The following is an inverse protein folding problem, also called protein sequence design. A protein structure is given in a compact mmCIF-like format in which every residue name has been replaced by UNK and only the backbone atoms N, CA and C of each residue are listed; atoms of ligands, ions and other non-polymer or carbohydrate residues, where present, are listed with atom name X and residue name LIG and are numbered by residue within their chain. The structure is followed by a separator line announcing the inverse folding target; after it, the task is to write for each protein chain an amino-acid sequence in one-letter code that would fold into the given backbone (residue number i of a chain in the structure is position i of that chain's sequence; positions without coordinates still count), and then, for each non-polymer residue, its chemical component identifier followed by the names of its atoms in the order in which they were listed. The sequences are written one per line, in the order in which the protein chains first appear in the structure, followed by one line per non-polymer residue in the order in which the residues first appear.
data_IF_666779257523
#
_entry.id   IF_666779257523
#
_cell.length_a   1.000
_cell.length_b   1.000
_cell.length_c   1.000
_cell.angle_alpha   90.00
_cell.angle_beta   90.00
_cell.angle_gamma   90.00
#
_symmetry.space_group_name_H-M   'P 1'
#
loop_
_entity.id
_entity.type
_entity.pdbx_description
1 polymer ?
#
# COMPACT_ATOMS: atom_id res chain seq x y z
N UNK A 1 -0.68 -32.06 -17.70
CA UNK A 1 -1.47 -31.15 -16.92
C UNK A 1 -0.81 -29.72 -16.53
N UNK A 2 -1.39 -28.36 -16.96
CA UNK A 2 -0.36 -27.25 -16.70
C UNK A 2 -1.08 -27.18 -15.23
N UNK A 3 -0.05 -26.58 -14.17
CA UNK A 3 -0.77 -26.19 -12.69
C UNK A 3 -1.20 -25.66 -12.85
N UNK A 4 -2.13 -25.63 -11.79
CA UNK A 4 -3.60 -24.29 -11.51
C UNK A 4 -2.92 -23.28 -11.16
N UNK A 5 -2.68 -21.80 -11.29
CA UNK A 5 -2.35 -20.81 -11.04
C UNK A 5 -2.78 -20.79 -9.36
N UNK A 6 -2.13 -20.39 -8.35
CA UNK A 6 -2.56 -19.65 -7.31
C UNK A 6 -2.77 -18.59 -7.17
N UNK A 7 -3.45 -18.22 -6.59
CA UNK A 7 -4.01 -16.45 -6.32
C UNK A 7 -4.20 -16.46 -4.62
N UNK A 8 -3.81 -15.63 -4.42
CA UNK A 8 -3.80 -15.22 -2.63
C UNK A 8 -4.59 -13.43 -2.22
N UNK A 9 -5.20 -14.32 -1.25
CA UNK A 9 -6.49 -12.92 -0.51
C UNK A 9 -5.67 -13.14 0.84
N UNK A 10 -6.28 -11.88 1.49
CA UNK A 10 -6.57 -12.03 3.01
C UNK A 10 -8.14 -12.77 3.13
N UNK A 11 -8.00 -12.97 4.61
CA UNK A 11 -9.11 -13.31 5.00
C UNK A 11 -10.43 -12.14 5.60
N UNK A 12 -10.39 -11.11 5.36
CA UNK A 12 -11.40 -9.83 5.30
C UNK A 12 -12.31 -9.92 4.20
N UNK A 13 -13.23 -10.32 4.29
CA UNK A 13 -14.24 -10.77 3.32
C UNK A 13 -14.51 -9.61 2.55
N UNK A 14 -14.05 -8.26 2.20
CA UNK A 14 -13.87 -7.34 1.14
C UNK A 14 -13.19 -7.65 0.28
N UNK A 15 -11.92 -7.90 0.87
CA UNK A 15 -10.72 -8.32 -0.09
C UNK A 15 -10.59 -9.62 -1.00
N UNK A 16 -10.98 -10.96 0.32
CA UNK A 16 -11.42 -12.10 -0.19
C UNK A 16 -12.93 -11.78 -1.55
N UNK A 17 -13.09 -11.57 -1.42
CA UNK A 17 -14.87 -10.88 -2.32
C UNK A 17 -14.21 -10.36 -3.18
N UNK A 18 -13.40 -9.32 -3.46
CA UNK A 18 -12.49 -8.33 -4.28
C UNK A 18 -11.79 -9.70 -5.44
N UNK A 19 -11.48 -10.53 -4.71
CA UNK A 19 -10.46 -11.53 -5.30
C UNK A 19 -11.60 -12.49 -6.11
N UNK A 20 -12.53 -12.72 -5.50
CA UNK A 20 -13.74 -14.17 -5.85
C UNK A 20 -14.19 -13.42 -7.18
N UNK A 21 -14.60 -12.19 -7.09
CA UNK A 21 -15.03 -11.13 -8.88
C UNK A 21 -14.04 -11.17 -9.50
N UNK A 22 -12.97 -10.63 -9.09
CA UNK A 22 -11.49 -10.51 -10.19
C UNK A 22 -10.96 -11.99 -10.87
N UNK A 23 -11.37 -13.40 -10.06
CA UNK A 23 -10.68 -14.63 -10.68
C UNK A 23 -12.47 -14.99 -11.38
N UNK A 24 -13.44 -14.42 -11.17
CA UNK A 24 -14.66 -14.87 -12.00
C UNK A 24 -14.15 -14.17 -13.25
N UNK A 25 -14.01 -12.83 -12.91
CA UNK A 25 -13.98 -12.58 -14.28
C UNK A 25 -12.80 -13.08 -15.40
N UNK A 26 -11.64 -12.87 -14.57
CA UNK A 26 -10.33 -13.47 -15.65
C UNK A 26 -10.55 -15.26 -15.48
N UNK A 27 -11.41 -16.16 -14.94
CA UNK A 27 -10.99 -17.35 -15.49
C UNK A 27 -12.49 -18.16 -15.85
N UNK A 28 -13.79 -17.20 -15.52
CA UNK A 28 -14.98 -17.68 -16.53
C UNK A 28 -15.51 -18.36 -15.27
N UNK A 29 -16.99 -18.81 -15.54
CA UNK A 29 -17.63 -19.73 -14.32
C UNK A 29 -17.24 -20.73 -13.30
N UNK A 30 -16.12 -21.22 -14.18
CA UNK A 30 -15.33 -22.39 -13.60
C UNK A 30 -14.02 -22.46 -13.60
N UNK A 31 -14.20 -20.97 -12.54
CA UNK A 31 -12.78 -20.71 -12.25
C UNK A 31 -12.21 -21.20 -10.89
N UNK A 32 -13.37 -21.93 -10.10
CA UNK A 32 -12.81 -22.76 -8.81
C UNK A 32 -12.05 -23.86 -9.38
N UNK A 33 -12.18 -24.24 -10.94
CA UNK A 33 -11.60 -25.50 -11.16
C UNK A 33 -10.23 -25.25 -11.93
N UNK A 34 -10.09 -24.17 -11.98
CA UNK A 34 -9.04 -23.75 -13.03
C UNK A 34 -7.66 -22.89 -11.83
N UNK A 35 -8.07 -22.42 -10.73
CA UNK A 35 -6.87 -21.73 -9.99
C UNK A 35 -7.38 -22.98 -8.85
N UNK A 36 -5.93 -22.50 -7.57
CA UNK A 36 -6.31 -22.43 -6.20
C UNK A 36 -6.47 -21.18 -5.47
N UNK A 37 -7.25 -20.47 -3.97
CA UNK A 37 -7.49 -19.82 -4.00
C UNK A 37 -6.56 -19.85 -2.69
N UNK A 38 -5.84 -19.22 -2.28
CA UNK A 38 -5.12 -18.81 -0.35
C UNK A 38 -5.19 -18.21 -0.03
N UNK A 39 -6.00 -18.18 1.06
CA UNK A 39 -6.92 -17.70 1.83
C UNK A 39 -6.08 -17.58 3.30
N UNK A 40 -5.21 -16.32 3.04
CA UNK A 40 -4.42 -15.54 4.42
C UNK A 40 -5.33 -14.77 5.60
N UNK A 41 -5.07 -15.55 6.45
CA UNK A 41 -6.25 -15.19 7.65
C UNK A 41 -5.09 -13.85 8.64
N UNK A 42 -6.10 -12.71 8.62
CA UNK A 42 -6.38 -11.55 9.63
C UNK A 42 -6.63 -11.62 10.94
N UNK A 43 -5.20 -12.29 11.82
CA UNK A 43 -5.76 -12.46 13.08
C UNK A 43 -4.24 -11.89 14.10
N UNK A 44 -3.93 -11.14 15.18
CA UNK A 44 -3.33 -10.86 15.87
C UNK A 44 -2.25 -11.85 15.84
N UNK A 45 -1.08 -12.17 15.85
CA UNK A 45 0.09 -13.45 15.70
C UNK A 45 0.26 -14.25 14.89
N UNK A 46 -0.77 -13.74 13.20
CA UNK A 46 -0.77 -14.90 12.03
C UNK A 46 0.27 -13.94 11.49
N UNK A 47 0.90 -14.83 10.73
CA UNK A 47 2.45 -14.23 9.76
C UNK A 47 1.33 -14.23 7.98
N UNK A 48 1.45 -12.57 7.82
CA UNK A 48 0.58 -12.52 6.44
C UNK A 48 0.92 -11.23 5.84
N UNK A 49 1.73 -11.88 4.74
CA UNK A 49 2.58 -10.76 3.78
C UNK A 49 1.60 -9.30 3.31
N UNK A 50 0.39 -9.98 3.15
CA UNK A 50 -0.47 -8.96 2.35
C UNK A 50 -1.50 -8.45 3.80
N UNK A 51 -1.25 -8.81 4.86
CA UNK A 51 -1.47 -7.21 6.26
C UNK A 51 -0.55 -7.53 7.32
N UNK A 52 0.51 -7.64 7.01
CA UNK A 52 1.78 -7.20 7.78
C UNK A 52 1.24 -6.73 9.54
N UNK A 53 0.69 -5.84 9.79
CA UNK A 53 0.56 -5.50 11.08
C UNK A 53 -0.22 -6.71 11.94
N UNK A 54 -0.68 -7.72 11.71
CA UNK A 54 -0.84 -8.46 12.86
C UNK A 54 0.13 -9.63 13.09
N UNK A 55 1.50 -9.62 12.26
CA UNK A 55 2.19 -10.32 12.62
C UNK A 55 3.56 -9.48 13.23
N UNK A 56 3.31 -8.08 13.15
CA UNK A 56 4.47 -7.02 14.13
C UNK A 56 3.43 -6.55 15.45
N UNK A 57 3.70 -6.47 16.51
CA UNK A 57 3.11 -6.16 17.30
C UNK A 57 3.13 -4.59 17.67
N UNK A 58 4.44 -4.01 17.41
CA UNK A 58 4.82 -2.21 16.73
C UNK A 58 3.89 -2.06 15.64
N UNK A 59 3.65 -2.61 15.04
CA UNK A 59 3.15 -2.66 13.09
C UNK A 59 1.84 -1.22 13.16
N UNK A 60 1.51 -1.26 14.40
CA UNK A 60 -0.08 -0.10 14.26
C UNK A 60 0.81 1.33 15.41
N UNK A 61 1.87 1.11 15.58
CA UNK A 61 2.25 2.44 16.94
C UNK A 61 2.37 3.75 16.70
N UNK A 62 2.73 3.73 14.66
CA UNK A 62 2.90 4.85 13.90
C UNK A 62 2.07 5.16 13.00
N UNK A 63 0.97 6.53 13.41
CA UNK A 63 -0.43 6.64 12.67
C UNK A 63 -0.17 8.25 12.86
N UNK A 64 1.09 8.77 12.85
CA UNK A 64 1.39 9.98 12.84
C UNK A 64 0.80 10.96 11.33
N UNK A 65 0.43 10.58 10.44
CA UNK A 65 -0.53 10.69 9.27
C UNK A 65 -2.11 11.30 9.67
N UNK A 66 -2.28 10.79 10.69
CA UNK A 66 -3.66 10.87 11.40
C UNK A 66 -3.51 12.31 12.53
N UNK A 67 -2.41 12.53 12.63
CA UNK A 67 -2.31 13.68 13.64
C UNK A 67 -2.16 14.77 12.32
N UNK A 68 -1.79 14.61 11.40
CA UNK A 68 -1.37 15.61 10.51
C UNK A 68 -2.57 15.65 9.74
N UNK A 69 -3.25 14.90 9.72
CA UNK A 69 -4.44 14.85 8.81
C UNK A 69 -5.56 16.33 9.94
N UNK A 70 -5.62 15.77 11.13
CA UNK A 70 -6.37 16.22 12.26
C UNK A 70 -6.25 17.86 12.08
N UNK A 71 -4.92 18.14 11.79
CA UNK A 71 -4.36 19.73 11.94
C UNK A 71 -4.77 20.10 10.53
N UNK A 72 -4.21 19.18 9.09
CA UNK A 72 -4.73 20.16 7.72
C UNK A 72 -6.70 19.94 7.96
N UNK A 73 -7.53 19.40 8.51
CA UNK A 73 -9.11 19.36 8.64
C UNK A 73 -8.97 21.22 8.92
N UNK A 74 -8.35 21.50 10.22
CA UNK A 74 -8.99 23.26 10.94
C UNK A 74 -8.61 24.06 9.51
N UNK A 75 -7.54 23.58 8.79
CA UNK A 75 -7.04 24.42 7.71
C UNK A 75 -8.22 24.29 6.47
N UNK A 76 -8.34 23.58 5.71
CA UNK A 76 -9.26 23.30 4.28
C UNK A 76 -10.83 23.10 4.59
N UNK A 77 -11.50 23.06 6.01
CA UNK A 77 -12.77 22.59 6.18
C UNK A 77 -13.51 24.03 7.38
N UNK A 78 -12.42 24.90 7.42
CA UNK A 78 -12.93 26.19 8.64
C UNK A 78 -13.82 26.77 7.55
N UNK A 79 -13.79 27.08 6.52
CA UNK A 79 -14.67 27.92 5.41
C UNK A 79 -16.29 26.74 5.27
N UNK A 80 -15.89 25.53 5.23
CA UNK A 80 -17.15 24.96 5.40
C UNK A 80 -17.51 25.03 6.08
N UNK A 81 -16.95 24.89 7.36
CA UNK A 81 -17.77 24.45 8.48
C UNK A 81 -18.63 25.89 8.72
N UNK A 82 -17.61 27.37 8.69
CA UNK A 82 -18.59 28.39 8.92
C UNK A 82 -19.65 28.60 7.62
N UNK A 83 -19.39 27.84 6.53
CA UNK A 83 -20.86 28.09 5.84
C UNK A 83 -22.02 27.11 6.01
N UNK A 84 -21.66 26.37 6.83
CA UNK A 84 -22.88 25.10 6.48
C UNK A 84 -23.55 25.43 8.26
N UNK A 85 -23.08 25.86 9.05
CA UNK A 85 -23.24 26.50 10.57
C UNK A 85 -24.46 27.64 10.21
N UNK A 86 -24.44 28.48 9.44
CA UNK A 86 -25.53 29.46 8.72
C UNK A 86 -26.50 28.88 8.53
N UNK A 87 -26.99 27.63 8.24
CA UNK A 87 -27.85 27.35 7.41
C UNK A 87 -28.65 26.36 8.49
N UNK A 88 -27.84 26.05 9.63
CA UNK A 88 -28.28 24.98 10.36
C UNK A 88 -28.59 24.91 12.05
N UNK A 89 -29.87 25.08 12.17
CA UNK A 89 -30.07 25.77 13.40
C UNK A 89 -30.23 24.44 14.79
N UNK A 90 -30.01 25.19 15.78
CA UNK A 90 -30.29 23.39 17.05
C UNK A 90 -29.40 22.87 17.22
N UNK A 91 -27.84 22.49 16.24
CA UNK A 91 -27.12 21.91 16.55
C UNK A 91 -25.59 23.17 15.79
N UNK A 92 -25.21 22.40 16.80
CA UNK A 92 -23.00 23.25 17.01
C UNK A 92 -22.16 22.13 16.12
N UNK A 93 -22.14 21.93 14.71
CA UNK A 93 -21.36 21.46 13.88
C UNK A 93 -19.90 21.69 14.49
N UNK A 94 -18.90 20.42 14.14
CA UNK A 94 -17.67 20.40 14.39
C UNK A 94 -16.98 19.85 13.50
N UNK A 95 -15.48 20.14 12.81
CA UNK A 95 -14.58 20.44 12.37
C UNK A 95 -14.59 18.22 12.03
N UNK A 96 -15.00 17.36 12.84
CA UNK A 96 -15.41 16.15 12.83
C UNK A 96 -16.52 15.69 12.07
N UNK A 97 -17.64 16.97 12.37
CA UNK A 97 -18.88 16.86 11.50
C UNK A 97 -18.49 17.10 9.78
N UNK A 98 -17.98 18.37 9.73
CA UNK A 98 -17.45 18.75 8.50
C UNK A 98 -16.52 17.14 7.69
N UNK A 99 -15.67 16.82 8.38
CA UNK A 99 -14.98 16.17 7.95
C UNK A 99 -15.92 14.44 7.28
N UNK A 100 -16.39 14.17 8.34
CA UNK A 100 -17.49 13.12 8.14
C UNK A 100 -18.30 13.03 6.94
N UNK A 101 -19.16 14.09 7.09
CA UNK A 101 -19.95 14.77 5.56
C UNK A 101 -19.31 14.59 4.39
N UNK A 102 -17.98 15.59 4.37
CA UNK A 102 -17.21 15.07 2.96
C UNK A 102 -17.12 14.16 2.82
N UNK A 103 -17.17 12.68 3.65
CA UNK A 103 -16.88 11.58 3.07
C UNK A 103 -18.42 11.28 2.56
N UNK A 104 -19.12 11.44 2.81
CA UNK A 104 -20.48 11.17 2.52
C UNK A 104 -20.60 11.13 1.13
N UNK A 105 -20.28 12.10 0.15
CA UNK A 105 -20.20 11.79 -1.16
C UNK A 105 -19.66 10.86 -1.62
N UNK A 106 -18.07 10.59 -1.61
CA UNK A 106 -17.60 9.35 -1.61
C UNK A 106 -18.12 7.66 -1.77
N UNK A 107 -18.54 7.75 -0.78
CA UNK A 107 -19.21 6.48 -0.23
C UNK A 107 -20.14 6.17 -0.61
N UNK A 108 -21.50 7.02 -0.60
CA UNK A 108 -22.83 7.49 -1.79
C UNK A 108 -22.55 6.99 -3.10
N UNK A 109 -21.85 7.64 -3.66
CA UNK A 109 -21.26 7.60 -5.00
C UNK A 109 -20.70 6.65 -5.34
N UNK A 110 -19.83 5.57 -4.94
CA UNK A 110 -19.30 4.52 -5.16
C UNK A 110 -20.39 3.32 -4.42
N UNK A 111 -21.57 3.46 -3.74
CA UNK A 111 -22.60 3.03 -3.29
C UNK A 111 -24.02 2.33 -4.29
N UNK A 112 -24.19 4.17 -4.42
CA UNK A 112 -25.64 4.19 -4.99
C UNK A 112 -25.47 5.39 -6.34
N UNK A 113 -24.10 5.23 -7.10
CA UNK A 113 -23.73 5.98 -8.22
C UNK A 113 -23.80 7.81 -8.09
N UNK A 114 -24.54 8.04 -7.10
CA UNK A 114 -24.48 9.48 -7.22
C UNK A 114 -24.37 9.82 -5.50
N UNK A 115 -24.56 11.13 -5.58
CA UNK A 115 -24.64 11.90 -3.83
C UNK A 115 -24.78 13.19 -3.91
N UNK A 116 -26.03 13.76 -3.31
CA UNK A 116 -26.04 15.34 -3.42
C UNK A 116 -25.00 15.93 -2.54
N UNK A 117 -24.23 15.36 -1.80
CA UNK A 117 -23.42 15.95 -0.38
C UNK A 117 -22.23 16.23 -1.32
N UNK A 118 -21.82 15.75 -2.64
CA UNK A 118 -20.70 16.11 -3.70
C UNK A 118 -21.18 17.65 -4.11
N UNK A 119 -21.92 18.16 -4.32
CA UNK A 119 -22.79 19.42 -4.76
C UNK A 119 -22.30 20.63 -3.30
N UNK A 120 -22.49 20.25 -1.91
CA UNK A 120 -22.09 21.12 -0.83
C UNK A 120 -20.68 21.80 -0.67
N UNK A 121 -19.60 20.82 -1.19
CA UNK A 121 -18.43 21.60 -0.73
C UNK A 121 -18.18 22.02 -2.01
N UNK A 122 -16.61 23.13 -1.83
CA UNK A 122 -16.13 23.72 -3.37
C UNK A 122 -14.75 22.80 -3.95
N UNK A 123 -14.22 22.93 -5.17
CA UNK A 123 -13.27 22.47 -5.97
C UNK A 123 -12.16 22.41 -4.56
N UNK A 124 -12.24 23.69 -4.24
CA UNK A 124 -10.87 24.08 -2.90
C UNK A 124 -11.00 22.99 -1.79
N UNK A 125 -12.29 22.65 -1.59
CA UNK A 125 -12.26 21.92 -0.16
C UNK A 125 -12.09 20.44 -0.32
N UNK A 126 -12.56 20.07 -1.87
CA UNK A 126 -12.09 18.99 -2.61
C UNK A 126 -10.74 18.52 -3.08
N UNK A 127 -10.49 19.87 -3.34
CA UNK A 127 -9.10 19.39 -3.20
C UNK A 127 -7.76 19.26 -1.85
N UNK A 128 -8.43 19.78 -0.88
CA UNK A 128 -8.32 19.98 0.58
C UNK A 128 -8.27 18.19 0.78
N UNK A 129 -9.93 17.86 0.55
CA UNK A 129 -9.73 16.28 0.86
C UNK A 129 -9.11 15.45 0.49
N UNK A 130 -8.50 15.30 -0.93
CA UNK A 130 -7.64 15.08 -1.69
C UNK A 130 -6.42 15.00 -0.61
N UNK A 131 -5.84 15.95 -0.05
CA UNK A 131 -4.77 16.40 0.43
C UNK A 131 -4.35 15.43 2.00
N UNK A 132 -5.81 15.39 2.33
CA UNK A 132 -5.98 14.73 3.70
C UNK A 132 -6.18 13.37 3.58
N UNK A 133 -6.48 13.19 2.37
CA UNK A 133 -5.85 11.49 1.70
C UNK A 133 -4.17 11.09 1.50
N UNK A 134 -3.72 11.98 1.03
CA UNK A 134 -2.42 12.00 0.90
C UNK A 134 -1.49 12.10 2.21
N UNK A 135 -2.62 12.89 3.01
CA UNK A 135 -1.23 12.65 4.40
C UNK A 135 -1.56 11.86 5.56
N UNK A 136 -2.45 11.37 5.07
CA UNK A 136 -2.78 9.93 5.50
C UNK A 136 -1.91 8.56 5.25
N UNK A 137 -2.02 8.64 3.95
CA UNK A 137 -1.34 7.12 3.64
C UNK A 137 0.25 7.79 3.35
N UNK A 138 0.50 8.81 3.28
CA UNK A 138 2.23 8.69 3.65
C UNK A 138 3.02 8.56 4.72
N UNK A 139 1.75 9.17 5.83
CA UNK A 139 2.19 9.26 7.45
C UNK A 139 1.89 8.16 8.00
N UNK A 140 1.12 7.24 7.43
CA UNK A 140 0.88 6.07 8.46
C UNK A 140 1.59 4.62 7.69
N UNK A 141 1.81 4.47 6.10
CA UNK A 141 1.87 3.56 5.44
C UNK A 141 3.20 3.87 4.55
N UNK A 142 3.44 5.22 3.75
CA UNK A 142 4.21 5.27 2.91
C UNK A 142 5.42 6.06 3.72
N UNK A 143 6.49 6.69 2.69
CA UNK A 143 8.08 6.65 3.26
C UNK A 143 8.57 7.52 4.16
N UNK A 144 7.43 8.99 4.63
CA UNK A 144 7.64 9.18 6.45
C UNK A 144 7.19 8.69 7.73
N UNK A 145 6.68 7.21 7.14
CA UNK A 145 6.05 6.19 8.67
C UNK A 145 7.57 5.12 8.48
N UNK A 146 8.61 5.27 9.28
CA UNK A 146 9.32 4.44 9.87
C UNK A 146 9.26 3.02 9.97
N UNK A 147 7.93 2.40 9.78
CA UNK A 147 7.39 1.24 9.94
C UNK A 147 7.16 0.97 8.13
N UNK A 148 6.89 1.72 7.38
CA UNK A 148 6.62 1.13 6.01
C UNK A 148 7.38 0.36 5.51
N UNK A 149 8.82 0.37 5.53
CA UNK A 149 9.84 -0.45 4.87
C UNK A 149 9.55 -1.78 5.47
N UNK A 150 9.60 -1.96 6.89
CA UNK A 150 9.16 -3.25 7.46
C UNK A 150 8.25 -3.55 6.95
N UNK A 151 7.10 -3.13 7.43
CA UNK A 151 5.74 -3.31 6.93
C UNK A 151 5.70 -4.16 5.87
N UNK A 152 6.18 -3.67 4.61
CA UNK A 152 6.14 -4.58 2.91
C UNK A 152 7.26 -5.68 2.60
N UNK A 153 8.19 -5.40 3.80
CA UNK A 153 9.26 -6.44 3.28
C UNK A 153 9.23 -7.62 3.03
N UNK A 154 8.13 -8.47 3.88
CA UNK A 154 7.73 -9.62 3.87
C UNK A 154 7.01 -10.16 2.22
N UNK A 155 6.13 -9.43 1.39
CA UNK A 155 5.76 -9.13 0.10
C UNK A 155 7.12 -9.27 -0.71
N UNK A 156 7.87 -8.25 -0.55
CA UNK A 156 9.51 -8.15 -0.87
C UNK A 156 9.90 -9.41 -1.27
N UNK A 157 10.20 -9.91 -0.31
CA UNK A 157 10.83 -11.54 -0.51
C UNK A 157 9.98 -12.65 -0.73
N UNK A 158 8.94 -12.68 -0.62
CA UNK A 158 8.11 -13.51 -1.84
C UNK A 158 8.14 -13.41 -3.27
N UNK A 159 8.10 -11.76 -3.34
CA UNK A 159 8.03 -11.42 -4.77
C UNK A 159 9.68 -11.90 -5.81
N UNK A 160 11.07 -11.73 -4.57
CA UNK A 160 12.16 -12.12 -4.91
C UNK A 160 12.02 -13.65 -5.15
N UNK A 161 11.30 -14.61 -4.10
CA UNK A 161 11.12 -15.57 -4.97
C UNK A 161 10.61 -16.34 -5.95
N UNK A 162 9.72 -15.26 -6.03
CA UNK A 162 9.16 -15.91 -7.75
C UNK A 162 10.15 -15.66 -8.44
N UNK A 163 10.51 -14.49 -8.59
CA UNK A 163 10.93 -13.36 -9.60
C UNK A 163 12.52 -14.54 -9.58
N UNK A 164 13.09 -14.75 -8.96
CA UNK A 164 14.22 -15.54 -9.19
C UNK A 164 14.35 -17.13 -9.16
N UNK A 165 13.12 -17.55 -9.16
CA UNK A 165 12.24 -19.07 -8.68
C UNK A 165 13.35 -19.83 -7.69
N UNK A 166 13.74 -19.35 -6.70
CA UNK A 166 14.27 -19.40 -5.44
C UNK A 166 13.51 -19.65 -4.06
N UNK A 167 13.49 -20.59 -3.71
CA UNK A 167 12.68 -20.84 -2.09
C UNK A 167 12.87 -19.73 -1.23
N UNK A 168 12.28 -19.85 -0.40
CA UNK A 168 12.59 -18.29 0.87
C UNK A 168 13.26 -19.05 1.80
N UNK A 169 14.43 -18.11 2.36
CA UNK A 169 15.60 -18.15 3.16
C UNK A 169 14.40 -18.81 4.67
N UNK A 170 14.88 -19.68 5.67
CA UNK A 170 14.62 -19.81 7.02
C UNK A 170 14.09 -18.23 7.70
N UNK A 171 14.81 -17.38 7.74
CA UNK A 171 15.23 -15.62 8.18
C UNK A 171 13.91 -15.30 7.23
N UNK A 172 12.59 -15.44 8.20
CA UNK A 172 11.51 -14.71 7.57
C UNK A 172 11.27 -13.65 8.72
N UNK A 173 10.10 -12.23 8.14
CA UNK A 173 9.80 -11.63 8.14
C UNK A 173 8.05 -11.49 8.69
N UNK A 174 7.12 -11.32 7.72
CA UNK A 174 5.39 -11.73 7.91
C UNK A 174 5.16 -12.77 6.88
N UNK A 175 6.08 -13.47 6.69
CA UNK A 175 5.72 -15.00 5.78
C UNK A 175 4.98 -15.80 6.60
N UNK A 176 4.34 -16.59 6.42
CA UNK A 176 3.69 -17.73 7.05
C UNK A 176 4.89 -18.91 6.47
N UNK A 177 5.80 -19.30 7.03
CA UNK A 177 6.59 -20.11 6.17
C UNK A 177 6.21 -21.47 5.97
N UNK A 178 5.00 -22.35 6.98
CA UNK A 178 4.47 -23.22 6.50
C UNK A 178 3.89 -22.98 4.96
N UNK A 179 3.44 -22.15 4.70
CA UNK A 179 2.42 -21.96 3.64
C UNK A 179 3.49 -21.70 2.68
N UNK A 180 4.88 -20.85 2.60
CA UNK A 180 5.85 -20.30 1.58
C UNK A 180 6.44 -21.15 1.16
N UNK A 181 6.75 -22.20 2.00
CA UNK A 181 8.11 -23.58 1.38
C UNK A 181 7.19 -24.87 1.16
N UNK A 182 5.80 -24.71 1.10
CA UNK A 182 5.20 -25.67 0.02
C UNK A 182 4.83 -25.28 -1.29
N UNK A 183 5.19 -26.01 -2.42
CA UNK A 183 5.30 -25.71 -3.46
C UNK A 183 3.78 -25.47 -3.95
N UNK A 184 2.50 -26.37 -3.24
CA UNK A 184 1.12 -26.32 -3.30
C UNK A 184 0.21 -25.04 -3.00
N UNK A 185 0.82 -24.19 -1.96
CA UNK A 185 0.48 -22.72 -2.09
C UNK A 185 1.58 -22.05 -2.05
N UNK A 186 2.67 -21.68 -2.62
CA UNK A 186 3.51 -20.85 -2.62
C UNK A 186 4.25 -21.58 -3.88
N UNK A 187 4.05 -21.78 -5.18
CA UNK A 187 4.88 -22.14 -6.19
C UNK A 187 5.66 -20.83 -7.15
N UNK A 188 6.48 -21.19 -7.63
CA UNK A 188 7.83 -20.38 -7.71
C UNK A 188 7.60 -20.16 -9.53
N UNK A 189 7.24 -21.29 -10.20
CA UNK A 189 7.62 -21.59 -11.55
C UNK A 189 6.08 -21.10 -12.51
N UNK A 190 5.33 -20.09 -11.70
CA UNK A 190 3.88 -19.75 -12.24
C UNK A 190 4.38 -18.57 -13.35
N UNK A 191 3.28 -18.22 -14.96
CA UNK A 191 3.56 -17.25 -15.14
C UNK A 191 2.54 -15.68 -14.95
N UNK A 192 1.63 -16.12 -13.73
CA UNK A 192 0.95 -15.40 -13.39
C UNK A 192 0.74 -15.17 -12.26
N UNK A 193 0.90 -14.43 -11.15
CA UNK A 193 0.26 -14.42 -9.46
C UNK A 193 -0.33 -13.27 -9.35
N UNK A 194 -1.35 -13.36 -8.48
CA UNK A 194 -2.21 -11.86 -8.24
C UNK A 194 -2.49 -12.28 -6.76
N UNK A 195 -2.12 -11.25 -6.32
CA UNK A 195 -2.45 -10.91 -4.91
C UNK A 195 -3.65 -9.87 -3.96
N UNK A 196 -4.45 -9.99 -3.45
CA UNK A 196 -5.25 -8.95 -3.20
C UNK A 196 -5.22 -8.97 -2.06
N UNK A 197 -5.06 -6.96 -1.15
CA UNK A 197 -4.84 -6.73 0.03
C UNK A 197 -5.41 -5.29 0.03
N UNK A 198 -5.38 -4.31 1.40
CA UNK A 198 -5.31 -3.10 1.75
C UNK A 198 -4.20 -2.30 1.14
N UNK A 199 -5.17 -0.93 1.11
CA UNK A 199 -4.99 0.39 0.62
C UNK A 199 -3.29 0.62 1.62
N UNK A 200 -3.19 0.33 2.91
CA UNK A 200 -1.89 0.29 3.63
C UNK A 200 -0.44 -0.35 3.18
N UNK A 201 -1.44 -1.75 3.26
CA UNK A 201 -0.40 -2.66 2.34
C UNK A 201 0.53 -2.54 1.22
N UNK A 202 -0.56 -2.19 0.42
CA UNK A 202 -0.14 -1.47 -1.20
C UNK A 202 1.16 -0.37 -1.16
N UNK A 203 0.92 0.64 -0.11
CA UNK A 203 1.86 1.28 0.40
C UNK A 203 3.03 1.42 0.76
N UNK A 204 2.91 0.33 1.85
CA UNK A 204 4.16 -0.04 2.50
C UNK A 204 4.84 -1.13 1.51
N UNK A 205 3.96 -2.01 0.56
CA UNK A 205 5.20 -2.67 -0.23
C UNK A 205 5.40 -2.03 -1.03
N UNK A 206 4.94 -0.57 -1.83
CA UNK A 206 5.87 -0.13 -2.96
C UNK A 206 7.16 0.90 -2.12
N UNK A 207 6.50 1.34 -0.48
CA UNK A 207 7.92 1.48 0.00
C UNK A 207 9.02 1.14 0.42
N UNK A 208 8.59 -0.56 0.14
CA UNK A 208 9.43 -1.64 0.26
C UNK A 208 10.44 -1.91 -0.45
N UNK A 209 9.51 -1.93 -1.60
CA UNK A 209 10.33 -1.59 -3.31
C UNK A 209 11.11 -0.69 -3.61
N UNK A 210 11.44 0.14 -2.21
CA UNK A 210 12.04 1.51 -2.50
C UNK A 210 11.49 2.74 -3.70
N UNK A 211 10.59 2.49 -3.92
CA UNK A 211 9.85 3.32 -5.34
C UNK A 211 9.89 4.64 -4.73
N UNK A 212 11.00 5.60 -4.55
CA UNK A 212 11.40 6.58 -4.42
C UNK A 212 10.64 7.88 -5.17
N UNK A 213 9.88 7.61 -6.33
CA UNK A 213 9.30 8.55 -6.99
C UNK A 213 7.66 9.02 -6.23
N UNK A 214 7.37 8.01 -5.00
CA UNK A 214 6.73 8.42 -4.23
C UNK A 214 7.26 8.84 -2.96
N UNK A 215 8.08 9.52 -2.32
CA UNK A 215 8.71 9.60 -1.38
C UNK A 215 8.73 11.35 -0.99
N UNK A 216 7.60 12.06 -1.33
CA UNK A 216 7.56 13.19 -0.56
C UNK A 216 7.54 13.23 0.63
N UNK A 217 8.07 14.29 1.39
CA UNK A 217 7.70 14.84 2.51
C UNK A 217 6.48 15.75 2.11
N UNK A 218 5.39 15.41 3.16
CA UNK A 218 4.44 16.45 3.31
C UNK A 218 4.48 16.98 4.35
N UNK A 219 3.45 18.02 4.49
CA UNK A 219 3.36 19.16 5.99
C UNK A 219 2.13 19.42 5.71
N UNK A 220 1.85 19.73 7.36
CA UNK A 220 0.37 19.21 7.65
C UNK A 220 -0.30 20.63 7.76
N UNK A 221 -0.43 22.01 7.55
CA UNK A 221 -0.63 23.24 7.26
C UNK A 221 -0.95 23.57 5.55
N UNK A 222 0.13 22.96 4.45
CA UNK A 222 0.44 23.70 3.63
C UNK A 222 0.86 22.57 2.09
N UNK A 223 -0.55 22.14 1.58
CA UNK A 223 0.22 21.56 0.20
C UNK A 223 0.91 22.01 -0.67
N UNK A 224 1.77 20.93 -0.77
CA UNK A 224 3.10 20.90 -1.96
C UNK A 224 1.99 20.89 -3.16
N UNK A 225 2.09 21.95 -4.05
CA UNK A 225 1.03 21.46 -5.71
C UNK A 225 1.93 20.82 -6.67
N UNK A 226 3.43 20.69 -6.30
CA UNK A 226 3.90 19.26 -7.32
C UNK A 226 4.50 18.40 -6.63
N UNK A 227 3.68 17.83 -5.85
CA UNK A 227 3.42 16.55 -4.93
C UNK A 227 3.52 16.17 -5.94
N UNK A 228 4.15 14.40 -6.01
CA UNK A 228 4.14 13.22 -6.54
C UNK A 228 3.15 12.37 -6.02
N UNK A 229 3.13 12.32 -4.77
CA UNK A 229 2.43 11.26 -3.82
C UNK A 229 0.81 11.99 -4.02
N UNK A 230 0.29 11.01 -4.22
CA UNK A 230 -1.26 11.24 -4.52
C UNK A 230 -1.78 10.06 -4.38
N UNK A 231 -2.02 9.40 -2.95
CA UNK A 231 -3.03 8.29 -2.64
C UNK A 231 -4.61 8.15 -3.51
N UNK A 232 -5.18 9.26 -4.25
CA UNK A 232 -5.60 8.93 -5.20
C UNK A 232 -5.65 8.39 -6.68
N UNK A 233 -3.98 8.43 -6.51
CA UNK A 233 -3.69 8.05 -7.79
C UNK A 233 -2.56 6.28 -7.77
N UNK A 234 -2.95 6.33 -6.20
CA UNK A 234 -1.58 5.54 -5.90
C UNK A 234 -2.80 3.92 -5.57
N UNK A 235 -3.82 4.55 -4.61
CA UNK A 235 -4.68 3.10 -3.76
C UNK A 235 -5.97 3.89 -3.76
N UNK A 236 -6.25 4.07 -5.01
CA UNK A 236 -8.22 4.26 -4.83
C UNK A 236 -8.88 2.77 -4.55
N UNK A 237 -10.22 2.70 -5.19
CA UNK A 237 -10.84 1.25 -4.89
C UNK A 237 -10.25 0.61 -5.79
N UNK A 238 -9.97 -0.83 -5.44
CA UNK A 238 -9.76 -1.33 -6.77
C UNK A 238 -8.37 -1.22 -7.61
N UNK A 239 -7.45 -0.38 -6.68
CA UNK A 239 -5.89 -0.16 -7.06
C UNK A 239 -5.40 -1.28 -7.58
N UNK A 240 -4.78 -1.25 -8.33
CA UNK A 240 -3.44 -1.89 -9.06
C UNK A 240 -2.15 -1.86 -9.51
N UNK A 241 -1.09 -2.94 -8.47
CA UNK A 241 0.24 -2.78 -8.97
C UNK A 241 0.36 -3.69 -9.73
N UNK A 242 1.10 -3.85 -11.09
CA UNK A 242 1.52 -4.77 -11.90
C UNK A 242 2.89 -5.06 -12.16
N UNK A 243 3.99 -5.80 -11.80
CA UNK A 243 4.97 -6.11 -12.02
C UNK A 243 5.42 -6.77 -13.33
N UNK A 244 6.15 -6.47 -14.40
CA UNK A 244 5.65 -7.46 -15.66
C UNK A 244 7.07 -7.61 -15.98
N UNK A 245 7.60 -9.04 -15.89
CA UNK A 245 8.80 -9.46 -17.08
C UNK A 245 8.49 -9.64 -18.02
N UNK A 246 9.42 -9.28 -18.77
CA UNK A 246 9.43 -9.66 -20.17
C UNK A 246 11.25 -9.29 -21.01
N UNK A 247 11.22 -10.73 -21.85
CA UNK A 247 12.42 -10.63 -22.73
C UNK A 247 12.20 -9.59 -23.63
N UNK A 248 13.25 -9.18 -24.06
CA UNK A 248 14.00 -7.70 -24.78
C UNK A 248 14.72 -8.36 -25.40
N UNK A 249 14.59 -7.99 -27.41
CA UNK A 249 16.02 -8.49 -27.60
C UNK A 249 16.52 -7.01 -28.01
N UNK A 250 17.92 -6.95 -27.57
CA UNK A 250 18.93 -6.16 -28.16
C UNK A 250 20.10 -6.57 -28.42
N UNK A 251 20.04 -6.63 -29.79
CA UNK A 251 21.44 -7.23 -30.69
C UNK A 251 21.36 -8.58 -30.90
N UNK A 252 22.20 -9.34 -29.79
CA UNK A 252 22.47 -10.39 -29.72
C UNK A 252 22.50 -11.42 -28.78
N UNK A 253 21.79 -10.54 -27.47
CA UNK A 253 21.18 -11.04 -26.41
C UNK A 253 19.72 -10.95 -25.85
N UNK A 254 19.84 -12.03 -25.23
CA UNK A 254 17.91 -11.88 -24.83
C UNK A 254 18.10 -11.77 -23.58
N UNK A 255 17.65 -10.50 -22.94
CA UNK A 255 17.98 -9.85 -21.49
C UNK A 255 16.65 -9.85 -21.09
N UNK A 256 16.20 -10.34 -20.07
CA UNK A 256 15.10 -10.21 -18.89
C UNK A 256 15.18 -8.79 -18.22
N UNK A 257 13.43 -7.90 -18.39
CA UNK A 257 13.74 -6.53 -18.33
C UNK A 257 12.30 -7.18 -17.49
N UNK A 258 11.82 -5.95 -16.12
CA UNK A 258 11.07 -5.55 -15.24
C UNK A 258 10.66 -4.25 -15.43
N UNK A 259 9.21 -4.08 -16.07
CA UNK A 259 8.14 -2.63 -15.62
C UNK A 259 7.69 -2.85 -14.10
N UNK A 260 7.15 -1.89 -13.63
CA UNK A 260 6.32 -1.47 -12.54
C UNK A 260 4.85 -0.79 -13.56
N UNK A 261 3.78 -0.75 -13.28
CA UNK A 261 2.58 0.02 -13.19
C UNK A 261 1.90 0.11 -11.92
N UNK A 262 1.46 1.36 -11.49
CA UNK A 262 0.55 1.63 -10.81
C UNK A 262 -0.66 2.13 -11.37
N UNK A 263 -1.85 1.23 -11.14
CA UNK A 263 -3.25 1.67 -11.87
C UNK A 263 -2.69 2.16 -13.95
N UNK A 264 -2.36 1.45 -14.21
CA UNK A 264 -1.84 0.99 -15.65
C UNK A 264 -1.25 2.41 -15.78
N UNK A 265 -0.63 3.21 -14.82
CA UNK A 265 0.60 4.05 -15.39
C UNK A 265 1.95 3.53 -15.08
N UNK A 266 2.79 3.94 -16.15
CA UNK A 266 4.38 3.07 -16.00
C UNK A 266 4.94 3.73 -15.09
N UNK A 267 5.12 3.49 -14.11
CA UNK A 267 6.44 3.73 -12.84
C UNK A 267 7.72 3.80 -13.66
N UNK A 268 8.63 4.55 -13.96
CA UNK A 268 9.79 4.27 -14.36
C UNK A 268 10.62 3.88 -12.97
N UNK A 269 11.35 2.57 -13.32
CA UNK A 269 12.40 2.36 -12.61
C UNK A 269 14.26 3.13 -12.62
N UNK A 270 14.32 3.18 -11.33
CA UNK A 270 15.60 4.21 -11.68
C UNK A 270 16.61 3.40 -10.50
N UNK A 271 17.51 4.27 -10.00
CA UNK A 271 18.41 4.33 -9.38
C UNK A 271 17.85 4.09 -8.03
N UNK A 272 16.80 4.74 -7.26
CA UNK A 272 16.09 4.04 -6.48
C UNK A 272 15.50 2.13 -6.61
N UNK A 273 15.92 1.98 -7.13
CA UNK A 273 15.07 0.71 -8.01
C UNK A 273 16.52 -0.40 -8.07
N UNK A 274 17.66 0.19 -8.02
CA UNK A 274 19.14 -0.17 -8.90
C UNK A 274 19.28 -0.56 -10.54
N UNK A 275 18.43 0.27 -10.84
CA UNK A 275 18.21 0.67 -12.30
C UNK A 275 19.01 1.39 -12.81
N UNK A 276 19.66 1.68 -14.32
CA UNK A 276 19.72 2.65 -14.97
C UNK A 276 18.10 3.60 -15.54
N UNK A 277 18.60 4.83 -15.37
CA UNK A 277 17.24 5.41 -15.73
C UNK A 277 16.95 5.90 -17.41
N UNK A 278 16.10 4.96 -17.78
CA UNK A 278 15.86 5.14 -19.14
C UNK A 278 14.44 5.54 -18.95
N UNK A 279 14.52 6.15 -20.38
CA UNK A 279 12.95 6.62 -21.14
C UNK A 279 11.64 5.68 -21.05
N UNK A 280 12.16 4.48 -21.42
CA UNK A 280 10.93 3.52 -21.08
C UNK A 280 10.42 2.75 -19.68
N UNK A 281 11.57 3.39 -18.75
CA UNK A 281 10.82 2.99 -17.10
C UNK A 281 11.49 1.64 -17.39
N UNK A 282 12.25 0.82 -18.20
CA UNK A 282 12.55 -0.50 -17.72
C UNK A 282 13.68 -0.90 -16.88
N UNK A 283 13.73 -2.19 -16.24
CA UNK A 283 15.07 -2.50 -15.88
C UNK A 283 15.31 -3.85 -15.65
N UNK A 284 16.76 -4.18 -15.99
CA UNK A 284 17.29 -5.47 -15.92
C UNK A 284 17.30 -6.25 -14.32
N UNK A 285 16.24 -7.19 -14.96
CA UNK A 285 15.32 -8.20 -14.04
C UNK A 285 16.73 -8.37 -12.55
N UNK A 286 18.08 -8.81 -13.29
CA UNK A 286 19.10 -9.16 -12.33
C UNK A 286 19.43 -7.48 -11.55
N UNK A 287 19.27 -6.58 -11.98
CA UNK A 287 19.80 -5.36 -11.17
C UNK A 287 18.64 -4.87 -10.14
N UNK A 288 17.44 -5.05 -10.85
CA UNK A 288 16.25 -5.16 -9.71
C UNK A 288 16.56 -5.81 -8.50
N UNK A 289 16.92 -7.34 -9.06
CA UNK A 289 16.87 -8.41 -8.02
C UNK A 289 17.68 -8.27 -6.85
N UNK A 290 18.91 -7.72 -7.45
CA UNK A 290 20.06 -7.41 -6.59
C UNK A 290 19.98 -6.48 -5.50
N UNK A 291 18.99 -5.65 -5.87
CA UNK A 291 18.58 -4.10 -5.15
C UNK A 291 17.62 -4.59 -3.97
N UNK A 292 16.72 -5.42 -4.70
CA UNK A 292 16.06 -6.07 -3.48
C UNK A 292 16.83 -6.67 -1.85
N UNK A 293 17.49 -7.70 -2.68
CA UNK A 293 18.10 -8.17 -1.86
C UNK A 293 19.05 -7.28 -0.50
N UNK A 294 19.80 -5.92 -1.18
CA UNK A 294 20.41 -5.43 -0.40
C UNK A 294 19.11 -4.33 0.28
N UNK A 295 17.79 -4.42 -0.07
CA UNK A 295 17.02 -3.51 0.73
C UNK A 295 16.43 -4.61 1.74
N UNK A 296 16.09 -5.58 1.34
CA UNK A 296 15.49 -6.62 2.60
C UNK A 296 16.51 -6.78 3.93
N UNK A 297 18.43 -6.96 3.60
CA UNK A 297 19.12 -6.09 4.82
C UNK A 297 19.10 -5.33 5.60
N UNK A 298 18.49 -4.10 5.14
CA UNK A 298 18.41 -3.17 5.51
C UNK A 298 16.54 -2.89 5.94
N UNK A 299 16.35 -3.87 6.20
CA UNK A 299 14.30 -3.72 6.40
C UNK A 299 14.34 -3.24 7.83
N UNK A 300 15.12 -3.70 9.00
CA UNK A 300 15.07 -3.65 9.76
C UNK A 300 14.09 -4.12 10.69
N UNK A 301 13.35 -4.88 10.01
CA UNK A 301 12.19 -5.75 10.40
C UNK A 301 11.56 -5.89 12.13
N UNK A 302 12.97 -6.73 12.66
CA UNK A 302 12.60 -7.32 13.95
C UNK A 302 13.03 -5.87 14.90
N UNK A 303 14.20 -5.31 14.55
CA UNK A 303 14.05 -4.22 15.11
C UNK A 303 12.81 -3.04 15.20
N UNK A 304 12.17 -3.18 14.21
CA UNK A 304 10.96 -2.17 14.41
C UNK A 304 9.87 -2.66 14.72
N UNK A 305 9.60 -4.12 14.72
CA UNK A 305 8.26 -4.94 15.19
C UNK A 305 8.52 -5.47 17.06
N UNK A 306 9.47 -5.25 17.50
CA UNK A 306 9.88 -5.98 18.46
C UNK A 306 10.20 -5.24 19.47
N UNK A 307 11.06 -4.24 18.59
CA UNK A 307 12.48 -3.12 19.34
C UNK A 307 11.27 -2.45 20.15
N UNK A 308 12.12 -1.37 21.43
CA UNK A 308 11.04 -0.29 22.27
C UNK A 308 12.26 0.95 21.85
N UNK A 309 10.83 1.71 21.33
CA UNK A 309 11.52 3.36 21.29
C UNK A 309 12.04 3.84 22.55
N UNK A 310 13.21 4.50 22.85
CA UNK A 310 13.71 5.05 23.79
C UNK A 310 14.82 3.91 24.27
N UNK A 311 14.51 2.62 24.12
CA UNK A 311 15.94 1.92 24.29
C UNK A 311 16.56 1.37 23.11
N UNK A 312 16.12 0.82 22.43
CA UNK A 312 16.85 -0.17 21.58
C UNK A 312 16.85 1.06 19.97
N UNK A 313 15.71 1.75 19.87
CA UNK A 313 16.19 2.94 19.44
C UNK A 313 15.20 4.47 19.62
N UNK A 314 15.72 5.57 19.42
CA UNK A 314 15.12 6.69 18.94
C UNK A 314 14.57 7.29 18.15
N UNK A 315 13.07 7.52 18.07
CA UNK A 315 12.35 8.23 16.83
C UNK A 315 12.22 9.44 17.70
N UNK A 316 13.15 10.88 17.03
CA UNK A 316 12.66 12.25 17.30
C UNK A 316 11.94 12.84 16.46
N UNK A 317 10.58 13.04 16.38
CA UNK A 317 10.05 14.14 15.39
C UNK A 317 8.45 14.14 15.90
N UNK A 318 7.80 14.79 15.24
CA UNK A 318 6.07 14.82 15.44
C UNK A 318 5.17 13.42 15.72
N UNK A 319 6.07 12.14 16.36
CA UNK A 319 5.94 10.96 15.99
C UNK A 319 5.76 10.23 16.93
N UNK A 320 5.56 10.25 18.10
CA UNK A 320 5.35 10.15 19.31
C UNK A 320 3.82 10.87 19.98
N UNK A 321 3.03 9.94 20.54
CA UNK A 321 1.91 10.39 21.00
C UNK A 321 3.14 10.15 22.77
N UNK A 322 3.07 11.69 23.46
CA UNK A 322 3.90 11.54 24.37
C UNK A 322 2.54 11.65 25.36
N UNK A 323 2.33 10.35 25.88
CA UNK A 323 1.66 10.03 27.27
C UNK A 323 0.33 10.68 27.48
N UNK A 324 -1.04 10.07 27.88
CA UNK A 324 -1.85 10.03 28.93
C UNK A 324 -2.95 9.31 28.23
N UNK A 325 -3.22 8.04 29.15
CA UNK A 325 -4.04 7.98 30.26
C UNK A 325 -3.45 7.05 31.76
N UNK A 326 -3.88 7.59 32.62
CA UNK A 326 -3.88 6.94 34.02
C UNK A 326 -4.51 6.14 34.31
#
# INVERSE_FOLDING_TARGET
MAEKPVIRTTSSSRVLDSSRYWTLGFFGWDATEKMHLEVLTEADGQNNTLEPKYACPNGKDFAFGDDMRKEWQKVYLKDALTRWQKNIQGLNLTMEDMFNIIQVCPFETAGMDYSQFCSLFTKEEWEGFEYDGDLKFQGNSGFMNPMAKPMGIGYVQEFLARLSNHSLSSDGTSQNMTLDQNQTYFPLDQRLYADFTHDNAIVNILTAFNLTQLSDKLEATKPNKDRRFRASAIVPFASRVALEVMECQQGKKDDLYIRMKINDAVVPLDEGQGCEKRPDGLCLTSAFAEHLRKGIKTSHFDLACFGKNGTDFTLTGAQIRANQTA
#
